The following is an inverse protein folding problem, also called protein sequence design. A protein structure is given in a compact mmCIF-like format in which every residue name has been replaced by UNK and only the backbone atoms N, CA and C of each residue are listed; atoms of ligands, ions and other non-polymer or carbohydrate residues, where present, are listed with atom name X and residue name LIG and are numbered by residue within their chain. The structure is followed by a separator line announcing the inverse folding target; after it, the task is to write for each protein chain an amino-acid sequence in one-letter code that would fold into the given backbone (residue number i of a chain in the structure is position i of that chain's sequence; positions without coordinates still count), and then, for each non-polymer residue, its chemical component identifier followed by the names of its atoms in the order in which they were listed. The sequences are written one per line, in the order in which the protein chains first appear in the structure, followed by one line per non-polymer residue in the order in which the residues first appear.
data_IF_763680950757
#
_entry.id   IF_763680950757
#
_cell.length_a   1.000
_cell.length_b   1.000
_cell.length_c   1.000
_cell.angle_alpha   90.00
_cell.angle_beta   90.00
_cell.angle_gamma   90.00
#
_symmetry.space_group_name_H-M   'P 1'
#
loop_
_entity.id
_entity.type
_entity.pdbx_description
1 polymer ?
#
# COMPACT_ATOMS: atom_id res chain seq x y z
N UNK A 1 -10.83 -9.36 -2.70
CA UNK A 1 -9.66 -9.11 -2.68
C UNK A 1 -8.98 -8.03 -2.03
N UNK A 2 -9.39 -6.77 -2.42
CA UNK A 2 -9.38 -5.43 -1.90
C UNK A 2 -9.51 -5.36 -0.46
N UNK A 3 -10.69 -5.59 0.09
CA UNK A 3 -10.80 -5.96 1.26
C UNK A 3 -10.04 -6.78 2.08
N UNK A 4 -9.89 -7.61 1.72
CA UNK A 4 -8.99 -8.49 2.79
C UNK A 4 -7.57 -8.05 3.27
N UNK A 5 -6.95 -6.99 1.81
CA UNK A 5 -5.21 -6.39 1.22
C UNK A 5 -5.87 -5.30 2.56
N UNK A 6 -7.03 -4.37 2.55
CA UNK A 6 -7.24 -3.54 3.76
C UNK A 6 -7.37 -3.96 5.37
N UNK A 7 -7.79 -5.04 5.64
CA UNK A 7 -7.95 -6.01 6.62
C UNK A 7 -6.57 -6.12 7.54
N UNK A 8 -5.83 -6.37 6.07
CA UNK A 8 -4.38 -7.04 6.51
C UNK A 8 -3.36 -6.13 7.18
N UNK A 9 -3.69 -4.53 6.32
CA UNK A 9 -2.94 -3.27 6.41
C UNK A 9 -2.98 -2.84 7.38
N UNK A 10 -4.51 -3.00 8.28
CA UNK A 10 -5.61 -2.23 9.53
C UNK A 10 -4.80 -2.72 10.54
N UNK A 11 -4.52 -4.70 10.53
CA UNK A 11 -3.97 -5.59 11.44
C UNK A 11 -2.75 -5.62 11.76
N UNK A 12 -1.73 -5.09 10.41
CA UNK A 12 -0.10 -4.70 11.19
C UNK A 12 -0.40 -3.20 11.50
N UNK A 13 -0.57 -2.48 11.15
CA UNK A 13 -0.94 -0.94 11.92
C UNK A 13 -1.07 -1.15 13.16
N UNK A 14 -1.92 -1.88 13.39
CA UNK A 14 -2.32 -2.42 15.12
C UNK A 14 -1.39 -3.09 15.57
N UNK A 15 -0.87 -3.81 14.93
CA UNK A 15 0.47 -4.62 15.66
C UNK A 15 1.78 -4.02 16.05
N UNK A 16 2.44 -2.42 14.82
CA UNK A 16 3.23 -2.05 15.45
C UNK A 16 3.07 -0.63 16.10
N UNK A 17 1.54 -0.46 16.63
CA UNK A 17 1.11 0.21 17.80
C UNK A 17 1.39 -0.02 18.80
N UNK A 18 1.36 -1.26 18.95
CA UNK A 18 1.36 -2.02 20.48
C UNK A 18 2.43 -3.16 20.51
N UNK A 19 3.69 -2.84 19.17
CA UNK A 19 4.75 -3.78 19.98
C UNK A 19 5.88 -2.74 20.42
N UNK A 20 6.86 -3.75 21.49
CA UNK A 20 7.42 -3.17 22.46
C UNK A 20 9.23 -3.34 21.95
N UNK A 21 9.31 -3.54 21.22
CA UNK A 21 10.68 -3.52 21.04
C UNK A 21 11.18 -2.12 20.12
N UNK A 22 10.11 -1.40 19.52
CA UNK A 22 10.72 -0.17 18.98
C UNK A 22 10.30 1.07 20.11
N UNK A 23 11.27 1.88 19.59
CA UNK A 23 11.19 3.72 20.50
C UNK A 23 9.50 3.48 19.95
N UNK A 24 9.50 4.74 20.93
CA UNK A 24 7.95 5.78 20.26
C UNK A 24 8.33 6.51 19.07
N UNK A 25 9.08 6.95 18.93
CA UNK A 25 9.26 7.89 17.44
C UNK A 25 9.63 7.02 15.97
N UNK A 26 10.04 5.77 16.32
CA UNK A 26 10.00 4.63 14.97
C UNK A 26 8.79 4.01 15.09
N UNK A 27 8.05 3.86 16.28
CA UNK A 27 7.15 3.42 16.09
C UNK A 27 5.83 4.52 15.32
N UNK A 28 5.76 5.66 15.51
CA UNK A 28 4.69 6.54 14.48
C UNK A 28 5.38 6.87 13.59
N UNK A 29 6.63 6.78 13.48
CA UNK A 29 7.14 6.45 11.70
C UNK A 29 6.93 5.32 10.87
N UNK A 30 6.88 4.28 11.47
CA UNK A 30 6.31 3.16 10.88
C UNK A 30 4.67 3.44 10.55
N UNK A 31 3.63 3.47 11.86
CA UNK A 31 2.25 3.41 11.67
C UNK A 31 2.20 4.66 10.20
N UNK A 32 2.94 5.87 10.65
CA UNK A 32 2.66 6.41 8.91
C UNK A 32 2.99 6.10 8.40
N UNK A 33 4.12 5.46 7.84
CA UNK A 33 4.44 4.51 6.38
C UNK A 33 2.69 3.75 6.40
N UNK A 34 2.53 2.39 7.17
CA UNK A 34 1.28 2.45 7.19
C UNK A 34 0.12 2.86 6.52
N UNK A 35 -0.21 3.98 6.92
CA UNK A 35 -1.12 4.75 6.33
C UNK A 35 -1.63 5.31 4.93
N UNK A 36 0.63 5.58 4.60
CA UNK A 36 0.72 5.89 3.28
C UNK A 36 0.63 4.69 2.18
N UNK A 37 0.60 3.56 2.06
CA UNK A 37 0.56 2.57 1.45
C UNK A 37 -0.72 2.59 0.48
N UNK A 38 -0.07 2.95 -0.79
CA UNK A 38 -1.05 2.70 -1.90
C UNK A 38 -0.74 1.18 -2.44
N UNK A 39 -2.46 0.84 -3.13
CA UNK A 39 -2.39 -0.82 -3.14
C UNK A 39 -3.31 -0.60 -4.90
N UNK A 40 -2.26 -1.31 -5.65
CA UNK A 40 -2.86 -1.83 -6.67
C UNK A 40 -3.10 -3.37 -6.45
N UNK A 41 -4.28 -3.35 -7.94
CA UNK A 41 -4.76 -4.95 -7.47
C UNK A 41 -5.32 -4.88 -8.70
N UNK A 42 -5.02 -5.90 -9.62
CA UNK A 42 -5.56 -6.65 -10.85
C UNK A 42 -4.15 -6.15 -12.29
N UNK A 43 -4.80 -4.57 -12.85
CA UNK A 43 -4.03 -4.02 -13.93
C UNK A 43 -3.90 -2.41 -13.66
N UNK A 44 -3.31 -2.26 -13.58
CA UNK A 44 -2.90 -0.60 -14.15
C UNK A 44 -4.65 -0.08 -14.66
N UNK A 45 -5.07 0.88 -13.90
CA UNK A 45 -5.83 1.78 -14.55
C UNK A 45 -5.89 2.43 -15.75
N UNK A 46 -4.90 2.72 -16.22
CA UNK A 46 -4.14 3.25 -17.45
C UNK A 46 -4.09 1.60 -18.59
N UNK A 47 -4.48 0.79 -18.10
CA UNK A 47 -4.08 -0.55 -19.50
C UNK A 47 -5.31 -0.77 -20.31
N UNK A 48 -4.59 0.32 -21.24
CA UNK A 48 -6.14 0.14 -22.39
C UNK A 48 -5.60 0.03 -23.68
N UNK A 49 -5.67 -0.95 -24.92
CA UNK A 49 -5.22 -1.06 -25.56
C UNK A 49 -4.80 0.93 -26.52
N UNK A 50 -5.06 1.66 -26.68
CA UNK A 50 -4.76 2.93 -26.86
C UNK A 50 -3.78 3.16 -26.33
N UNK A 51 -3.48 4.05 -24.98
CA UNK A 51 -3.02 3.93 -24.10
C UNK A 51 -1.11 3.29 -24.43
N UNK A 52 -1.16 1.78 -24.70
CA UNK A 52 -0.03 1.02 -24.92
C UNK A 52 0.36 1.27 -26.68
N UNK A 53 -0.74 1.44 -27.00
CA UNK A 53 -0.15 1.82 -28.68
C UNK A 53 0.49 3.10 -28.68
N UNK A 54 -0.31 4.14 -28.30
CA UNK A 54 0.83 5.00 -27.58
C UNK A 54 1.93 5.08 -27.17
N UNK A 55 2.02 4.72 -25.85
CA UNK A 55 3.62 4.17 -25.61
C UNK A 55 4.49 3.49 -26.40
N UNK A 56 4.30 2.39 -27.38
CA UNK A 56 5.17 1.76 -27.77
C UNK A 56 5.09 2.30 -29.44
N UNK A 57 4.77 3.54 -29.49
CA UNK A 57 5.00 4.27 -30.91
C UNK A 57 6.03 4.68 -31.48
N UNK A 58 7.52 4.55 -31.05
CA UNK A 58 8.64 4.73 -31.19
C UNK A 58 9.95 3.54 -31.74
#
# INVERSE_FOLDING_TARGET
AIEMLNNLLKAMKQHIEHTTWMDEDTRKASAGKMEAIKTFTGYPDDFSAENLDAYYAD
#
